data_IF_295891255732
#
_entry.id   IF_295891255732
#
_cell.length_a   1.000
_cell.length_b   1.000
_cell.length_c   1.000
_cell.angle_alpha   90.00
_cell.angle_beta   90.00
_cell.angle_gamma   90.00
#
_symmetry.space_group_name_H-M   'P 1'
#
loop_
_entity.id
_entity.type
_entity.pdbx_description
1 polymer ?
#
# COMPACT_ATOMS: atom_id res chain seq x y z
N UNK A 1 6.21 9.05 -27.05
CA UNK A 1 4.94 9.25 -26.23
C UNK A 1 4.65 8.23 -25.28
N UNK A 2 5.19 8.48 -23.96
CA UNK A 2 4.34 7.34 -23.36
C UNK A 2 2.63 8.06 -22.99
N UNK A 3 2.52 6.35 -23.55
CA UNK A 3 1.36 5.78 -23.77
C UNK A 3 0.55 6.14 -22.46
N UNK A 4 -0.58 6.87 -22.72
CA UNK A 4 -1.16 7.06 -20.82
C UNK A 4 -1.32 5.75 -20.48
N UNK A 5 -0.81 5.09 -19.44
CA UNK A 5 -0.89 3.68 -18.84
C UNK A 5 -2.10 3.22 -18.18
N UNK A 6 -3.50 2.50 -19.08
CA UNK A 6 -4.29 2.62 -18.38
C UNK A 6 -5.47 3.48 -19.33
N UNK A 7 -6.50 2.86 -18.93
CA UNK A 7 -8.15 3.84 -19.61
C UNK A 7 -7.89 5.49 -19.08
N UNK A 8 -8.29 5.99 -20.16
CA UNK A 8 -8.31 8.15 -19.37
C UNK A 8 -9.40 7.80 -18.14
N UNK A 9 -9.48 8.35 -17.44
CA UNK A 9 -10.02 8.72 -16.62
C UNK A 9 -11.40 8.85 -16.84
N UNK A 10 -11.91 10.11 -17.50
CA UNK A 10 -13.24 10.31 -18.03
C UNK A 10 -14.23 8.81 -18.58
N UNK A 11 -13.12 7.79 -19.62
CA UNK A 11 -13.56 6.69 -19.69
C UNK A 11 -13.87 5.60 -18.28
N UNK A 12 -12.86 6.11 -17.04
CA UNK A 12 -13.60 4.54 -16.45
C UNK A 12 -14.69 5.56 -15.45
N UNK A 13 -14.54 6.66 -15.13
CA UNK A 13 -15.76 7.52 -14.87
C UNK A 13 -17.40 7.43 -15.66
N UNK A 14 -17.26 7.25 -17.23
CA UNK A 14 -18.32 6.50 -17.86
C UNK A 14 -18.68 5.81 -17.23
N UNK A 15 -18.01 4.32 -17.54
CA UNK A 15 -18.17 3.16 -17.30
C UNK A 15 -18.44 2.90 -15.80
N UNK A 16 -17.91 3.48 -15.19
CA UNK A 16 -18.40 3.79 -13.55
C UNK A 16 -19.85 4.18 -13.19
N UNK A 17 -20.49 5.37 -13.83
CA UNK A 17 -21.76 5.73 -13.88
C UNK A 17 -22.58 4.81 -14.51
N UNK A 18 -22.62 4.07 -15.18
CA UNK A 18 -23.15 3.02 -16.12
C UNK A 18 -23.13 1.66 -15.87
N UNK A 19 -22.44 1.76 -14.54
CA UNK A 19 -21.89 0.13 -14.09
C UNK A 19 -22.84 -0.92 -13.61
N UNK A 20 -24.54 -0.25 -13.43
CA UNK A 20 -25.30 -1.32 -12.66
C UNK A 20 -25.69 -1.57 -14.10
N UNK A 21 -26.31 -0.75 -15.00
CA UNK A 21 -26.99 -0.77 -16.25
C UNK A 21 -26.60 -2.07 -17.01
N UNK A 22 -24.76 -1.66 -17.31
CA UNK A 22 -24.13 -3.01 -17.82
C UNK A 22 -24.32 -4.20 -17.26
N UNK A 23 -23.58 -4.08 -15.79
CA UNK A 23 -23.76 -5.49 -14.99
C UNK A 23 -25.26 -5.96 -15.27
N UNK A 24 -26.15 -5.49 -15.64
CA UNK A 24 -27.70 -6.26 -15.85
C UNK A 24 -27.55 -6.42 -17.41
N UNK A 25 -27.18 -5.99 -18.01
CA UNK A 25 -28.05 -6.08 -19.83
C UNK A 25 -26.37 -6.69 -20.35
N UNK A 26 -25.44 -6.56 -20.31
CA UNK A 26 -24.44 -7.13 -20.78
C UNK A 26 -24.80 -8.52 -21.32
N UNK A 27 -24.16 -8.73 -22.39
CA UNK A 27 -24.14 -9.99 -22.87
C UNK A 27 -22.68 -10.38 -23.40
N UNK A 28 -22.04 -11.20 -22.52
CA UNK A 28 -20.49 -11.30 -22.40
C UNK A 28 -19.80 -12.14 -23.91
N UNK A 29 -20.90 -13.87 -24.10
CA UNK A 29 -20.37 -14.87 -24.89
C UNK A 29 -19.79 -13.97 -25.97
N UNK A 30 -20.31 -13.46 -26.98
CA UNK A 30 -20.00 -13.02 -27.93
C UNK A 30 -19.20 -11.89 -28.22
N UNK A 31 -19.30 -11.23 -27.25
CA UNK A 31 -18.55 -9.97 -27.07
C UNK A 31 -16.83 -10.39 -26.32
N UNK A 32 -16.75 -11.28 -25.94
CA UNK A 32 -15.50 -11.70 -25.02
C UNK A 32 -14.48 -12.08 -26.44
N UNK A 33 -15.15 -12.60 -27.27
CA UNK A 33 -14.40 -13.36 -28.90
C UNK A 33 -14.24 -12.01 -29.57
N UNK A 34 -14.84 -10.57 -29.51
CA UNK A 34 -14.32 -9.78 -30.00
C UNK A 34 -12.86 -8.80 -29.04
N UNK A 35 -13.53 -9.05 -27.86
CA UNK A 35 -12.18 -8.33 -27.19
C UNK A 35 -11.05 -9.13 -27.23
N UNK A 36 -11.10 -10.54 -27.58
CA UNK A 36 -9.56 -11.12 -27.81
C UNK A 36 -8.90 -11.04 -28.78
N UNK A 37 -9.93 -10.76 -30.10
CA UNK A 37 -9.51 -10.67 -31.29
C UNK A 37 -9.00 -9.32 -30.77
N UNK A 38 -9.30 -8.35 -30.37
CA UNK A 38 -8.76 -6.84 -30.11
C UNK A 38 -7.32 -6.76 -29.34
N UNK A 39 -6.71 -8.39 -28.84
CA UNK A 39 -5.61 -8.41 -27.49
C UNK A 39 -5.71 -7.74 -26.45
N UNK A 40 -7.06 -7.28 -26.72
CA UNK A 40 -8.02 -6.33 -25.32
C UNK A 40 -7.45 -7.05 -23.63
N UNK A 41 -8.42 -8.49 -24.00
CA UNK A 41 -8.72 -9.22 -22.98
C UNK A 41 -8.02 -11.04 -23.40
N UNK A 42 -7.19 -11.92 -22.58
CA UNK A 42 -6.83 -12.68 -22.69
C UNK A 42 -7.76 -13.63 -22.55
N UNK A 43 -7.28 -15.10 -23.25
CA UNK A 43 -7.93 -16.42 -23.29
C UNK A 43 -8.56 -16.62 -21.65
N UNK A 44 -7.21 -16.45 -20.66
CA UNK A 44 -7.10 -16.82 -19.32
C UNK A 44 -8.32 -16.09 -18.56
N UNK A 45 -8.49 -14.85 -18.82
CA UNK A 45 -8.98 -14.06 -18.13
C UNK A 45 -10.37 -14.14 -18.81
N UNK A 46 -10.76 -14.67 -19.35
CA UNK A 46 -12.54 -15.41 -20.05
C UNK A 46 -12.68 -16.54 -19.63
N UNK A 47 -11.74 -16.84 -18.81
CA UNK A 47 -11.78 -18.32 -17.96
C UNK A 47 -12.49 -18.23 -17.11
N UNK A 48 -11.34 -17.02 -16.00
CA UNK A 48 -11.71 -16.33 -14.92
C UNK A 48 -12.60 -15.67 -14.45
N UNK A 49 -13.22 -14.87 -15.95
CA UNK A 49 -14.48 -14.60 -15.74
C UNK A 49 -16.29 -15.64 -15.63
N UNK A 50 -15.67 -16.49 -17.03
CA UNK A 50 -16.35 -17.71 -16.99
C UNK A 50 -16.40 -18.15 -15.85
N UNK A 51 -15.95 -18.83 -14.72
CA UNK A 51 -16.36 -19.19 -13.66
C UNK A 51 -16.78 -18.73 -12.60
N UNK A 52 -17.41 -17.20 -12.77
CA UNK A 52 -18.06 -16.73 -11.90
C UNK A 52 -19.75 -17.10 -12.00
N UNK A 53 -20.26 -17.37 -11.31
CA UNK A 53 -21.89 -18.22 -11.21
C UNK A 53 -23.00 -17.02 -11.31
N UNK A 54 -23.54 -17.29 -12.59
CA UNK A 54 -24.30 -16.28 -13.56
C UNK A 54 -23.65 -14.96 -14.11
N UNK A 55 -24.43 -14.16 -15.28
CA UNK A 55 -24.33 -13.23 -16.17
C UNK A 55 -24.16 -12.04 -15.53
N UNK A 56 -24.71 -11.98 -14.32
CA UNK A 56 -24.74 -10.61 -13.91
C UNK A 56 -23.14 -10.49 -12.91
N UNK A 57 -22.54 -11.75 -12.16
CA UNK A 57 -20.97 -11.90 -11.75
C UNK A 57 -20.56 -11.78 -12.84
N UNK A 58 -20.80 -12.24 -13.41
CA UNK A 58 -19.03 -12.45 -14.59
C UNK A 58 -19.45 -11.14 -15.50
N UNK A 59 -20.44 -10.39 -15.39
CA UNK A 59 -20.71 -8.95 -16.61
C UNK A 59 -19.69 -8.02 -15.32
N UNK A 60 -19.70 -7.72 -14.05
CA UNK A 60 -19.04 -7.34 -12.91
C UNK A 60 -17.78 -7.53 -12.92
N UNK A 61 -17.26 -9.16 -13.10
CA UNK A 61 -15.95 -9.43 -13.31
C UNK A 61 -15.21 -8.75 -14.26
N UNK A 62 -15.79 -8.69 -15.57
CA UNK A 62 -15.32 -8.02 -16.81
C UNK A 62 -15.09 -7.01 -16.76
N UNK A 63 -15.80 -6.02 -16.16
CA UNK A 63 -16.27 -4.69 -16.14
C UNK A 63 -15.10 -4.13 -14.58
N UNK A 64 -14.50 -4.99 -14.17
CA UNK A 64 -13.35 -4.60 -13.08
C UNK A 64 -12.00 -4.77 -14.15
N UNK A 65 -11.99 -5.65 -14.48
CA UNK A 65 -10.77 -6.08 -15.60
C UNK A 65 -10.78 -4.92 -16.80
N UNK A 66 -11.52 -4.28 -17.38
CA UNK A 66 -11.44 -3.87 -19.01
C UNK A 66 -11.38 -1.77 -18.47
N UNK A 67 -11.28 -1.78 -16.96
CA UNK A 67 -10.29 0.06 -17.26
C UNK A 67 -9.04 -0.30 -17.04
N UNK A 68 -8.41 -1.49 -16.79
CA UNK A 68 -6.71 -1.85 -17.06
C UNK A 68 -6.30 -2.49 -17.60
N UNK A 69 -6.92 -2.91 -19.09
CA UNK A 69 -6.61 -3.08 -20.31
C UNK A 69 -5.87 -2.09 -20.71
N UNK A 70 -5.33 -1.07 -20.74
CA UNK A 70 -4.56 -0.17 -21.59
C UNK A 70 -5.42 0.97 -22.03
N UNK A 71 -5.32 1.74 -22.55
CA UNK A 71 -5.88 2.95 -23.08
C UNK A 71 -6.86 2.67 -24.27
N UNK A 72 -6.78 1.80 -24.94
CA UNK A 72 -7.34 1.08 -26.17
C UNK A 72 -8.89 0.28 -25.71
N UNK A 73 -8.46 0.44 -24.48
CA UNK A 73 -9.56 -0.57 -23.92
C UNK A 73 -11.11 -0.44 -24.13
N UNK A 74 -10.89 0.67 -23.90
CA UNK A 74 -13.06 1.39 -23.90
C UNK A 74 -12.91 1.34 -25.31
N UNK A 75 -12.19 2.01 -26.47
CA UNK A 75 -12.34 2.40 -27.51
C UNK A 75 -12.92 0.76 -27.85
N UNK A 76 -12.21 -0.61 -28.26
CA UNK A 76 -12.15 -1.79 -28.43
C UNK A 76 -13.39 -2.05 -27.98
N UNK A 77 -13.93 -1.88 -26.42
CA UNK A 77 -15.09 -2.39 -25.60
C UNK A 77 -16.39 -1.68 -26.20
N UNK A 78 -16.23 -0.19 -26.78
CA UNK A 78 -17.27 0.17 -27.26
C UNK A 78 -17.56 -0.23 -28.84
N UNK A 79 -16.90 -0.70 -29.72
CA UNK A 79 -16.68 -1.40 -30.84
C UNK A 79 -17.35 -2.85 -30.80
N UNK A 80 -16.93 -3.30 -29.89
CA UNK A 80 -17.07 -4.63 -29.47
C UNK A 80 -18.41 -5.11 -29.27
N UNK A 81 -19.54 -3.84 -28.52
CA UNK A 81 -20.84 -3.62 -28.07
C UNK A 81 -21.15 -3.69 -29.56
N UNK A 82 -20.91 -2.55 -30.23
CA UNK A 82 -21.44 -2.54 -31.75
C UNK A 82 -21.24 -3.80 -32.37
N UNK A 83 -20.55 -4.42 -32.44
CA UNK A 83 -20.46 -5.55 -33.28
C UNK A 83 -21.55 -6.88 -32.88
N UNK A 84 -21.44 -6.84 -31.66
CA UNK A 84 -22.47 -7.56 -30.66
C UNK A 84 -24.06 -7.29 -30.94
N UNK A 85 -24.29 -6.46 -31.38
CA UNK A 85 -25.80 -5.99 -31.55
C UNK A 85 -25.92 -5.55 -30.44
N UNK A 86 -25.34 -4.67 -29.50
CA UNK A 86 -25.01 -4.40 -28.21
C UNK A 86 -25.39 -2.71 -27.99
N UNK A 87 -25.55 -1.92 -29.31
CA UNK A 87 -25.58 -0.78 -29.38
C UNK A 87 -26.17 0.02 -28.56
N UNK A 88 -27.03 -0.20 -27.65
CA UNK A 88 -27.96 0.63 -27.06
C UNK A 88 -26.78 1.03 -25.77
N UNK A 89 -26.18 -0.29 -25.35
CA UNK A 89 -25.07 0.18 -24.37
C UNK A 89 -23.97 0.77 -24.62
N UNK A 90 -23.42 0.69 -25.93
CA UNK A 90 -22.48 1.85 -26.21
C UNK A 90 -23.09 2.96 -26.51
N UNK A 91 -24.35 3.55 -27.20
CA UNK A 91 -24.59 4.47 -27.03
C UNK A 91 -24.92 5.19 -25.79
N UNK A 92 -25.49 4.78 -24.85
CA UNK A 92 -25.36 5.30 -23.30
C UNK A 92 -24.15 5.39 -22.67
N UNK A 93 -23.14 4.65 -22.71
CA UNK A 93 -21.89 4.94 -22.35
C UNK A 93 -21.24 6.16 -23.54
N UNK A 94 -21.49 5.96 -24.49
CA UNK A 94 -20.83 7.13 -25.54
C UNK A 94 -21.56 8.84 -24.81
N UNK A 95 -22.65 8.68 -24.39
CA UNK A 95 -23.22 9.93 -24.32
C UNK A 95 -22.71 10.17 -23.12
N UNK A 96 -22.83 9.55 -21.88
CA UNK A 96 -22.24 10.06 -20.64
C UNK A 96 -20.97 10.42 -20.56
N UNK A 97 -19.62 9.56 -21.67
CA UNK A 97 -18.53 9.78 -21.84
C UNK A 97 -18.77 11.43 -22.39
N UNK A 98 -19.20 11.73 -23.02
CA UNK A 98 -19.31 12.69 -24.38
C UNK A 98 -20.07 14.19 -23.16
N UNK A 99 -20.62 14.02 -22.43
CA UNK A 99 -21.19 14.98 -21.15
C UNK A 99 -19.91 15.09 -20.38
N UNK A 100 -18.82 14.19 -19.87
CA UNK A 100 -18.00 13.75 -18.61
C UNK A 100 -16.56 15.07 -19.94
N UNK A 101 -16.45 14.92 -21.31
CA UNK A 101 -15.24 14.85 -21.60
C UNK A 101 -16.06 16.92 -22.37
N UNK A 102 -16.99 17.08 -22.25
CA UNK A 102 -17.08 18.40 -22.49
C UNK A 102 -17.07 19.41 -20.85
N UNK A 103 -17.23 18.85 -19.79
CA UNK A 103 -17.22 19.18 -18.73
C UNK A 103 -15.60 19.38 -18.64
N UNK A 104 -14.92 18.44 -18.95
CA UNK A 104 -13.38 18.32 -18.84
C UNK A 104 -13.02 19.62 -19.79
N UNK A 105 -13.57 19.69 -21.14
CA UNK A 105 -13.13 20.79 -22.04
C UNK A 105 -12.81 22.47 -21.70
N UNK A 106 -14.09 23.01 -20.56
CA UNK A 106 -13.92 23.96 -19.92
C UNK A 106 -12.92 24.66 -19.24
N UNK A 107 -12.20 23.32 -19.00
CA UNK A 107 -11.13 23.36 -17.81
C UNK A 107 -9.67 23.66 -18.48
N UNK A 108 -9.46 22.69 -19.60
CA UNK A 108 -8.13 23.25 -20.51
C UNK A 108 -8.43 24.60 -21.61
N UNK A 109 -8.97 25.12 -20.95
CA UNK A 109 -8.79 26.54 -22.68
C UNK A 109 -8.10 27.15 -21.35
N UNK A 110 -7.08 26.69 -20.12
CA UNK A 110 -6.19 27.63 -19.58
C UNK A 110 -5.04 27.22 -19.74
N UNK A 111 -4.55 26.04 -20.28
CA UNK A 111 -3.15 25.97 -20.46
C UNK A 111 -3.07 25.29 -22.05
N UNK A 112 -2.19 25.81 -22.71
CA UNK A 112 -2.08 25.62 -24.11
C UNK A 112 -0.65 25.05 -24.88
N UNK A 113 -0.57 24.21 -25.63
CA UNK A 113 0.47 24.25 -26.54
C UNK A 113 1.72 23.25 -26.75
N UNK A 114 1.98 22.73 -27.23
CA UNK A 114 2.97 21.92 -27.87
C UNK A 114 4.61 21.69 -27.65
N UNK A 115 4.86 20.45 -27.56
CA UNK A 115 6.21 19.97 -28.02
C UNK A 115 6.06 18.65 -28.67
N UNK A 116 7.03 18.47 -29.68
CA UNK A 116 6.78 17.37 -30.81
C UNK A 116 8.21 16.12 -30.54
N UNK A 117 8.11 15.27 -30.43
CA UNK A 117 9.17 14.30 -30.68
C UNK A 117 9.19 13.16 -30.94
N UNK A 118 10.54 12.42 -31.92
CA UNK A 118 10.31 11.41 -33.39
C UNK A 118 10.11 10.08 -32.12
N UNK A 119 9.65 9.05 -33.49
CA UNK A 119 9.24 7.40 -33.29
C UNK A 119 10.74 7.05 -33.90
N UNK A 120 11.44 5.99 -33.30
CA UNK A 120 11.89 4.76 -34.19
C UNK A 120 10.98 3.24 -33.59
N UNK A 121 10.61 2.69 -34.36
CA UNK A 121 10.47 1.50 -33.83
C UNK A 121 11.23 0.01 -33.59
N UNK A 122 11.06 -1.10 -32.71
CA UNK A 122 11.46 -2.47 -33.42
C UNK A 122 10.23 -3.28 -32.74
N UNK A 123 9.53 -4.27 -33.48
CA UNK A 123 8.97 -4.95 -33.06
C UNK A 123 9.42 -7.03 -33.16
N UNK A 124 9.92 -7.63 -32.46
CA UNK A 124 10.08 -8.72 -33.04
C UNK A 124 9.65 -10.11 -31.82
N UNK A 125 8.66 -10.48 -32.36
CA UNK A 125 8.78 -11.87 -32.85
C UNK A 125 8.38 -12.82 -31.28
N UNK A 126 6.78 -13.33 -31.42
CA UNK A 126 6.29 -15.24 -31.48
C UNK A 126 7.22 -15.70 -30.19
N UNK A 127 6.48 -16.57 -29.37
CA UNK A 127 6.28 -18.16 -29.45
C UNK A 127 5.16 -18.81 -28.41
N UNK A 128 4.34 -19.26 -28.44
CA UNK A 128 3.01 -19.60 -27.09
C UNK A 128 3.94 -21.11 -26.48
N UNK A 129 3.11 -20.74 -25.23
CA UNK A 129 3.88 -21.68 -23.86
C UNK A 129 2.37 -22.10 -23.43
N UNK A 130 1.91 -23.28 -23.34
CA UNK A 130 1.06 -23.90 -22.21
C UNK A 130 1.57 -23.12 -21.21
N UNK A 131 0.45 -22.61 -20.31
CA UNK A 131 1.34 -22.17 -18.86
C UNK A 131 -0.20 -22.84 -17.99
N UNK A 132 0.39 -23.73 -17.27
CA UNK A 132 -0.40 -24.13 -16.20
C UNK A 132 0.18 -23.65 -15.04
N UNK A 133 -1.34 -23.64 -14.33
CA UNK A 133 -1.77 -22.44 -13.30
C UNK A 133 -0.45 -22.63 -11.76
N UNK A 134 0.66 -21.43 -11.94
CA UNK A 134 1.65 -21.51 -11.04
C UNK A 134 0.66 -20.66 -9.83
N UNK A 135 0.08 -21.60 -9.00
CA UNK A 135 -0.15 -21.83 -7.69
C UNK A 135 1.00 -21.54 -6.69
N UNK A 136 1.09 -20.07 -6.44
CA UNK A 136 1.37 -19.11 -5.68
C UNK A 136 2.18 -20.02 -4.69
N UNK A 137 3.44 -20.89 -4.72
CA UNK A 137 4.11 -21.51 -3.29
C UNK A 137 3.61 -22.55 -2.61
N UNK A 138 3.63 -23.66 -2.37
CA UNK A 138 2.96 -24.69 -1.23
C UNK A 138 3.62 -24.99 0.13
N UNK A 139 3.67 -23.91 0.46
CA UNK A 139 3.96 -23.93 2.17
C UNK A 139 3.53 -23.27 3.04
N UNK A 140 3.29 -23.43 4.10
CA UNK A 140 2.96 -22.88 5.54
C UNK A 140 3.57 -21.65 5.60
N UNK A 141 2.72 -20.12 5.76
CA UNK A 141 3.44 -19.14 5.76
C UNK A 141 4.64 -19.17 7.10
N UNK A 142 5.93 -18.53 6.58
CA UNK A 142 7.27 -18.76 7.09
C UNK A 142 6.70 -18.81 8.71
N UNK A 143 7.44 -19.73 9.46
CA UNK A 143 7.71 -19.30 10.41
C UNK A 143 8.38 -17.65 11.20
N UNK A 144 8.18 -16.69 12.52
CA UNK A 144 8.83 -15.70 11.71
C UNK A 144 9.91 -16.61 12.73
N UNK A 145 10.86 -15.99 12.58
CA UNK A 145 12.23 -16.42 13.53
C UNK A 145 12.35 -16.18 14.67
N UNK A 146 12.61 -16.66 15.60
CA UNK A 146 12.68 -16.16 17.19
C UNK A 146 13.65 -14.43 16.75
N UNK A 147 12.87 -13.63 17.00
CA UNK A 147 14.21 -12.42 17.39
C UNK A 147 15.23 -12.62 18.31
N UNK A 148 16.23 -12.07 17.74
CA UNK A 148 17.81 -12.35 18.64
C UNK A 148 17.44 -11.11 19.24
N UNK A 149 18.23 -11.70 20.32
CA UNK A 149 18.33 -10.32 21.71
C UNK A 149 19.45 -9.90 21.41
N UNK A 150 19.31 -8.51 21.88
CA UNK A 150 20.28 -7.37 21.92
C UNK A 150 21.80 -8.31 22.68
N UNK A 151 23.00 -7.67 22.62
CA UNK A 151 23.85 -7.95 23.38
C UNK A 151 24.15 -6.90 24.76
N UNK A 152 24.56 -7.42 25.74
CA UNK A 152 25.04 -6.01 26.53
C UNK A 152 26.03 -4.90 26.43
N UNK A 153 26.92 -5.86 25.37
CA UNK A 153 28.39 -4.41 25.02
C UNK A 153 27.23 -3.82 23.65
N UNK A 154 26.31 -4.32 22.63
CA UNK A 154 25.49 -3.13 21.73
C UNK A 154 25.21 -1.97 22.54
N UNK A 155 24.42 -2.74 24.05
CA UNK A 155 23.54 -1.76 24.61
C UNK A 155 24.14 -0.68 25.18
N UNK A 156 25.65 -0.95 25.98
CA UNK A 156 26.15 -0.46 26.84
C UNK A 156 26.93 0.87 25.82
N UNK A 157 27.18 0.57 24.56
CA UNK A 157 28.09 1.20 23.22
C UNK A 157 26.94 2.22 22.54
N UNK A 158 25.66 1.86 22.63
CA UNK A 158 24.60 2.59 21.95
C UNK A 158 23.53 3.68 22.77
N UNK A 159 23.10 3.10 24.08
CA UNK A 159 22.50 3.62 24.86
C UNK A 159 22.69 5.41 24.90
N UNK A 160 23.60 6.00 25.43
CA UNK A 160 24.31 7.45 24.86
C UNK A 160 23.51 8.17 23.83
N UNK A 161 23.43 7.24 22.82
CA UNK A 161 22.63 7.99 21.32
C UNK A 161 21.47 8.13 20.91
N UNK A 162 21.01 7.33 21.61
CA UNK A 162 19.91 6.57 21.40
C UNK A 162 18.54 7.08 22.10
N UNK A 163 17.40 6.70 21.64
CA UNK A 163 16.28 7.13 22.65
C UNK A 163 16.53 6.15 23.71
N UNK A 164 16.08 6.27 24.92
CA UNK A 164 15.56 5.40 26.22
C UNK A 164 14.84 3.97 25.61
N UNK A 165 14.73 2.52 25.75
CA UNK A 165 14.07 1.87 25.56
C UNK A 165 14.08 0.60 26.25
N UNK A 166 14.11 0.89 27.39
CA UNK A 166 14.42 -0.41 28.47
C UNK A 166 13.19 -1.05 29.51
N UNK A 167 12.11 0.17 29.64
CA UNK A 167 10.88 -0.07 30.08
C UNK A 167 10.34 -1.61 30.27
N UNK A 168 9.39 -2.53 31.14
CA UNK A 168 8.98 -3.70 30.79
C UNK A 168 7.69 -3.06 30.58
N UNK A 169 6.82 -3.21 29.62
CA UNK A 169 6.71 -3.45 28.52
C UNK A 169 7.72 -2.57 27.96
N UNK A 170 8.41 -2.44 26.71
CA UNK A 170 8.94 -1.51 26.01
C UNK A 170 8.13 -0.38 25.25
N UNK A 171 6.83 -0.98 25.19
CA UNK A 171 5.91 0.30 24.29
C UNK A 171 4.73 -0.55 24.62
N UNK A 172 3.46 0.44 24.27
CA UNK A 172 2.05 -0.19 24.16
C UNK A 172 1.89 -0.19 22.09
N UNK A 173 1.52 -1.46 22.23
CA UNK A 173 1.13 -1.74 20.18
C UNK A 173 0.14 -1.77 20.17
N UNK A 174 -0.30 -1.06 18.89
CA UNK A 174 -1.94 -0.96 18.63
C UNK A 174 -1.86 -1.82 16.65
N UNK A 175 -2.15 -3.05 16.80
CA UNK A 175 -2.45 -3.27 15.58
C UNK A 175 -3.93 -3.20 15.06
N UNK A 176 -4.57 -2.26 13.81
CA UNK A 176 -5.76 -2.55 13.29
C UNK A 176 -5.61 -2.85 11.98
N UNK A 177 -6.39 -4.66 12.14
CA UNK A 177 -6.38 -5.16 10.71
C UNK A 177 -7.77 -5.45 10.32
N UNK A 178 -8.04 -4.91 9.24
CA UNK A 178 -9.77 -5.47 8.21
C UNK A 178 -9.11 -6.11 7.44
N UNK A 179 -10.18 -7.09 7.40
CA UNK A 179 -9.82 -8.51 6.42
C UNK A 179 -11.10 -8.01 5.49
N UNK A 180 -12.34 -8.55 6.27
CA UNK A 180 -13.80 -8.39 5.81
C UNK A 180 -14.32 -6.98 5.85
N UNK A 181 -14.57 -6.21 4.71
CA UNK A 181 -15.49 -5.40 3.99
C UNK A 181 -16.62 -5.37 3.67
N UNK A 182 -17.53 -4.77 4.05
CA UNK A 182 -19.27 -4.80 3.54
C UNK A 182 -19.17 -4.68 1.79
N UNK A 183 -19.74 -5.30 0.95
CA UNK A 183 -20.09 -5.61 -0.30
C UNK A 183 -20.49 -4.40 -1.12
N UNK A 184 -20.84 -3.33 -0.59
CA UNK A 184 -21.30 -2.24 -1.24
C UNK A 184 -20.06 -1.24 -1.67
N UNK A 185 -18.98 -1.56 -1.24
CA UNK A 185 -17.85 -0.45 -1.78
C UNK A 185 -16.66 -1.00 -2.47
N UNK A 186 -17.14 -2.05 -3.18
CA UNK A 186 -16.54 -2.86 -4.21
C UNK A 186 -14.55 -2.78 -3.43
N UNK A 187 -14.97 -3.22 -2.19
CA UNK A 187 -13.98 -3.74 -1.58
C UNK A 187 -13.67 -5.04 -1.62
N UNK A 188 -12.82 -6.09 -1.83
CA UNK A 188 -12.77 -7.35 -1.70
C UNK A 188 -12.30 -7.81 0.11
N UNK A 189 -12.36 -9.12 0.21
CA UNK A 189 -11.94 -9.91 1.25
C UNK A 189 -10.50 -9.76 1.09
N UNK A 190 -9.51 -9.15 1.84
CA UNK A 190 -7.77 -9.67 2.40
C UNK A 190 -7.50 -10.52 2.85
N UNK A 191 -7.79 -11.57 1.85
CA UNK A 191 -7.14 -13.14 1.92
C UNK A 191 -5.30 -13.15 2.41
N UNK A 192 -5.14 -13.84 3.38
CA UNK A 192 -3.45 -13.61 4.04
C UNK A 192 -3.39 -11.94 5.11
N UNK A 193 -4.28 -12.04 5.10
CA UNK A 193 -4.52 -10.56 6.08
C UNK A 193 -4.01 -11.04 7.50
N UNK A 194 -5.10 -12.02 7.35
CA UNK A 194 -4.61 -12.94 8.72
C UNK A 194 -2.97 -12.98 9.26
N UNK A 195 -2.46 -13.65 8.30
CA UNK A 195 -0.91 -14.10 8.16
C UNK A 195 -0.50 -12.76 8.33
N UNK A 196 -0.55 -11.54 8.07
CA UNK A 196 -0.32 -10.51 8.42
C UNK A 196 -0.17 -9.74 9.52
N UNK A 197 -1.46 -10.32 10.50
CA UNK A 197 -1.81 -9.71 11.65
C UNK A 197 -1.45 -10.19 12.79
N UNK A 198 -1.21 -11.80 12.76
CA UNK A 198 -0.55 -12.50 12.91
C UNK A 198 1.29 -12.65 13.47
N UNK A 199 1.48 -12.05 12.38
CA UNK A 199 2.90 -12.07 12.14
C UNK A 199 3.50 -10.66 12.76
N UNK A 200 2.39 -9.67 12.92
CA UNK A 200 3.18 -8.69 13.77
C UNK A 200 2.89 -8.70 14.94
N UNK A 201 1.63 -9.30 15.11
CA UNK A 201 1.37 -9.24 16.80
C UNK A 201 2.19 -10.38 17.11
N UNK A 202 3.15 -11.43 16.49
CA UNK A 202 3.91 -12.19 17.41
C UNK A 202 5.43 -11.52 17.33
N UNK A 203 5.52 -10.99 16.40
CA UNK A 203 6.55 -9.60 16.45
C UNK A 203 6.95 -9.14 17.49
N UNK A 204 5.61 -8.17 17.67
CA UNK A 204 6.10 -7.13 18.56
C UNK A 204 5.67 -7.56 19.91
N UNK A 205 5.10 -8.92 20.34
CA UNK A 205 5.58 -9.43 21.94
C UNK A 205 6.61 -9.80 21.78
N UNK A 206 7.81 -10.80 20.92
CA UNK A 206 8.82 -10.96 20.66
C UNK A 206 9.80 -9.81 21.24
N UNK A 207 9.54 -8.71 20.62
CA UNK A 207 10.24 -7.72 20.78
C UNK A 207 9.88 -6.76 22.51
N UNK A 208 9.45 -7.52 23.20
CA UNK A 208 8.64 -6.70 24.11
C UNK A 208 7.63 -5.59 24.42
N UNK A 209 6.69 -5.47 23.36
CA UNK A 209 5.82 -4.86 23.63
C UNK A 209 4.24 -5.55 23.94
N UNK A 210 3.30 -4.47 25.05
CA UNK A 210 2.31 -5.09 25.14
C UNK A 210 1.53 -4.88 23.45
N UNK A 211 0.84 -5.75 23.46
CA UNK A 211 0.01 -5.95 21.71
C UNK A 211 -1.48 -6.01 22.09
N UNK A 212 -2.49 -4.85 21.33
CA UNK A 212 -3.72 -5.17 21.62
C UNK A 212 -4.66 -4.62 19.82
N UNK A 213 -5.20 -5.94 19.65
CA UNK A 213 -5.37 -6.20 18.11
C UNK A 213 -6.73 -6.17 18.03
N UNK A 214 -7.13 -5.33 17.34
CA UNK A 214 -8.58 -4.86 16.46
C UNK A 214 -8.94 -5.32 15.21
N UNK A 215 -10.10 -6.29 15.09
CA UNK A 215 -9.87 -6.63 13.49
C UNK A 215 -11.14 -5.66 13.17
N UNK A 216 -11.25 -5.56 11.73
CA UNK A 216 -12.79 -5.35 11.18
C UNK A 216 -13.71 -4.12 11.35
N UNK A 217 -12.85 -3.51 11.95
CA UNK A 217 -13.45 -2.02 12.58
C UNK A 217 -13.66 -0.94 11.36
N UNK A 218 -14.66 -0.51 11.22
CA UNK A 218 -15.29 0.46 10.56
C UNK A 218 -14.76 2.10 10.50
N UNK A 219 -14.76 3.12 10.13
CA UNK A 219 -13.75 4.18 10.32
C UNK A 219 -13.53 4.67 11.26
N UNK A 220 -14.92 4.86 12.23
CA UNK A 220 -15.20 5.26 13.29
C UNK A 220 -14.50 4.48 13.97
N UNK A 221 -14.68 3.36 14.11
CA UNK A 221 -14.34 2.51 15.27
C UNK A 221 -12.79 2.42 15.00
N UNK A 222 -11.79 2.23 13.97
CA UNK A 222 -10.67 2.69 14.00
C UNK A 222 -9.97 4.17 14.75
N UNK A 223 -10.72 5.53 14.25
CA UNK A 223 -10.89 6.63 14.55
C UNK A 223 -10.47 6.64 16.24
N UNK A 224 -11.62 5.95 17.37
CA UNK A 224 -12.06 5.80 18.40
C UNK A 224 -11.05 4.87 19.01
N UNK A 225 -10.58 3.88 18.41
CA UNK A 225 -9.79 3.06 18.68
C UNK A 225 -7.55 3.52 19.06
N UNK A 226 -7.95 4.13 17.91
CA UNK A 226 -6.70 5.35 18.05
C UNK A 226 -6.77 6.59 19.04
N UNK A 227 -7.78 7.08 19.17
CA UNK A 227 -7.91 8.16 20.28
C UNK A 227 -7.68 7.24 21.98
N UNK A 228 -8.41 6.87 22.28
CA UNK A 228 -8.58 5.86 22.78
C UNK A 228 -7.23 4.58 23.93
N UNK A 229 -6.62 4.55 22.78
CA UNK A 229 -5.04 4.31 22.62
C UNK A 229 -4.28 5.14 22.68
N UNK A 230 -4.61 6.39 22.39
CA UNK A 230 -3.50 7.74 22.28
C UNK A 230 -3.42 8.61 23.62
N UNK A 231 -4.51 8.05 24.46
CA UNK A 231 -4.97 8.91 25.89
C UNK A 231 -4.83 7.83 27.08
N UNK A 232 -4.18 6.57 27.10
CA UNK A 232 -3.50 5.50 27.40
C UNK A 232 -2.99 6.56 28.52
N UNK A 233 -3.24 6.61 29.70
CA UNK A 233 -1.85 7.13 30.73
C UNK A 233 -0.47 6.13 30.56
N UNK A 234 -1.32 4.79 30.43
CA UNK A 234 0.24 3.95 30.55
C UNK A 234 1.38 4.43 29.66
N UNK A 235 1.04 5.20 28.27
CA UNK A 235 2.28 5.08 27.92
C UNK A 235 3.41 6.42 28.66
N UNK A 236 2.77 6.78 29.71
CA UNK A 236 3.82 7.61 30.91
C UNK A 236 5.18 6.41 31.12
N UNK A 237 4.44 5.49 31.89
CA UNK A 237 5.56 4.43 31.99
C UNK A 237 6.49 3.49 31.32
N UNK A 238 5.56 3.48 29.71
CA UNK A 238 6.54 2.61 29.26
C UNK A 238 7.13 3.59 27.84
N UNK A 239 8.29 3.33 27.57
CA UNK A 239 9.36 4.56 26.91
C UNK A 239 9.24 4.77 25.04
N UNK A 240 7.91 3.69 24.50
CA UNK A 240 7.60 3.68 23.32
C UNK A 240 6.35 3.21 22.63
N UNK A 241 5.77 3.91 21.63
CA UNK A 241 4.56 2.94 21.46
C UNK A 241 4.94 2.65 19.72
N UNK A 242 4.01 1.57 19.37
CA UNK A 242 3.97 1.06 17.88
C UNK A 242 2.14 0.92 17.70
N UNK A 243 2.07 1.76 16.07
CA UNK A 243 0.60 1.49 15.71
C UNK A 243 0.74 0.93 14.53
N UNK A 244 0.08 0.01 14.00
CA UNK A 244 -0.10 -0.66 12.70
C UNK A 244 -1.35 -0.63 11.88
N UNK A 245 -1.72 -0.60 10.96
CA UNK A 245 -2.64 -0.20 10.23
C UNK A 245 -2.79 -1.10 8.60
N UNK A 246 -3.57 -2.11 8.72
CA UNK A 246 -3.75 -3.28 7.91
C UNK A 246 -4.78 -3.32 7.04
N UNK A 247 -5.02 -2.57 6.17
CA UNK A 247 -6.11 -2.69 5.31
C UNK A 247 -6.00 -2.12 3.90
N UNK A 248 -7.34 -2.40 3.40
CA UNK A 248 -7.04 -1.56 1.32
C UNK A 248 -6.88 -0.03 2.48
N UNK A 249 -6.59 0.75 1.33
CA UNK A 249 -6.14 2.35 0.92
C UNK A 249 -6.18 2.83 0.14
N UNK A 250 -6.17 4.34 0.12
CA UNK A 250 -6.02 5.55 -0.77
C UNK A 250 -4.46 6.29 -0.29
N UNK A 251 -4.63 7.45 -1.24
CA UNK A 251 -3.27 7.96 -1.00
C UNK A 251 -4.21 9.15 -0.07
N UNK A 252 -3.06 8.95 1.47
CA UNK A 252 -3.87 9.66 2.92
C UNK A 252 -4.46 8.93 3.23
N UNK A 253 -4.96 7.88 3.12
CA UNK A 253 -5.95 7.50 3.86
C UNK A 253 -6.24 5.56 3.69
N UNK A 254 -6.87 5.16 4.68
CA UNK A 254 -6.92 3.23 4.94
C UNK A 254 -8.18 3.20 5.09
N UNK A 255 -8.81 1.92 4.67
CA UNK A 255 -10.29 2.11 4.39
C UNK A 255 -10.72 1.23 5.89
N UNK A 256 -12.00 1.72 6.21
CA UNK A 256 -12.58 1.11 7.44
C UNK A 256 -13.54 0.17 6.39
N UNK A 257 -13.74 -0.87 7.28
CA UNK A 257 -14.81 -2.38 6.85
C UNK A 257 -16.30 -1.60 6.21
N UNK A 258 -16.41 -0.81 6.74
CA UNK A 258 -17.79 0.32 6.09
C UNK A 258 -17.43 1.10 4.55
N UNK A 259 -16.34 1.02 3.98
CA UNK A 259 -15.77 1.37 3.64
C UNK A 259 -15.42 3.16 3.20
N UNK A 260 -15.70 3.49 4.27
CA UNK A 260 -15.24 4.86 5.16
C UNK A 260 -13.85 5.32 5.43
N UNK A 261 -12.75 6.39 5.03
CA UNK A 261 -11.74 6.35 5.34
C UNK A 261 -11.33 7.20 6.66
N UNK A 262 -10.50 6.71 7.65
CA UNK A 262 -9.61 6.88 8.31
C UNK A 262 -8.60 7.71 7.36
N UNK A 263 -8.60 8.86 7.89
CA UNK A 263 -7.47 10.13 7.30
C UNK A 263 -6.10 9.79 8.43
N UNK A 264 -4.78 9.42 7.55
CA UNK A 264 -3.63 9.20 8.37
C UNK A 264 -3.39 10.58 8.69
N UNK A 265 -3.58 11.33 8.37
CA UNK A 265 -3.24 12.66 9.06
C UNK A 265 -3.65 13.13 10.49
N UNK A 266 -4.88 12.57 10.40
CA UNK A 266 -6.34 12.64 11.76
C UNK A 266 -5.34 11.24 12.90
N UNK A 267 -5.17 10.51 12.12
CA UNK A 267 -4.21 9.11 13.04
C UNK A 267 -3.02 9.61 13.40
N UNK A 268 -2.11 10.20 12.91
CA UNK A 268 -0.44 10.77 13.60
C UNK A 268 -1.13 11.95 14.17
N UNK A 269 -2.06 13.02 14.00
CA UNK A 269 -2.34 14.20 14.67
C UNK A 269 -2.64 13.49 16.70
N UNK A 270 -3.20 12.34 16.36
CA UNK A 270 -3.67 11.63 17.83
C UNK A 270 -2.44 11.52 18.78
N UNK A 271 -1.43 11.12 18.18
CA UNK A 271 0.07 10.94 18.83
C UNK A 271 1.16 12.23 18.73
N UNK A 272 0.44 13.48 18.19
CA UNK A 272 1.25 14.36 18.22
C UNK A 272 1.74 14.98 19.77
N UNK A 273 2.68 15.87 19.99
CA UNK A 273 3.16 16.41 21.30
C UNK A 273 2.33 17.15 22.22
N UNK A 274 1.14 17.52 21.68
CA UNK A 274 -0.30 18.35 22.59
C UNK A 274 -1.67 17.18 22.66
N UNK A 275 -1.26 15.88 22.06
CA UNK A 275 -2.54 15.73 21.67
C UNK A 275 -1.85 14.10 22.92
N UNK A 276 -0.97 13.61 22.67
CA UNK A 276 -0.25 12.47 22.98
C UNK A 276 0.71 13.09 24.18
N UNK A 277 0.84 13.83 25.18
CA UNK A 277 1.56 14.29 26.06
C UNK A 277 2.63 13.36 26.71
N UNK A 278 2.08 12.14 27.03
CA UNK A 278 2.69 10.46 27.65
C UNK A 278 3.68 10.13 26.97
N UNK A 279 3.88 10.45 25.25
CA UNK A 279 4.70 10.00 24.38
C UNK A 279 5.72 10.97 23.77
N UNK A 280 5.77 12.36 24.56
CA UNK A 280 6.94 13.63 24.15
C UNK A 280 8.19 13.11 24.77
N UNK A 281 9.31 13.37 23.39
CA UNK A 281 10.49 12.86 23.16
C UNK A 281 11.04 11.15 23.51
N UNK A 282 9.41 10.35 22.91
CA UNK A 282 9.31 9.25 23.02
C UNK A 282 9.20 8.29 21.28
N UNK A 283 10.01 7.40 21.18
CA UNK A 283 9.81 7.08 19.63
C UNK A 283 8.53 6.33 19.38
N UNK A 284 7.43 6.88 18.18
CA UNK A 284 6.28 6.53 17.80
C UNK A 284 6.17 6.03 16.59
N UNK A 285 6.05 4.73 16.58
CA UNK A 285 6.47 3.78 14.91
C UNK A 285 5.07 3.61 14.60
N UNK A 286 5.12 3.88 13.35
CA UNK A 286 3.74 3.43 12.30
C UNK A 286 3.85 2.63 11.39
N UNK A 287 3.25 1.79 11.08
CA UNK A 287 3.41 0.47 10.07
C UNK A 287 2.58 0.44 9.24
N UNK A 288 1.80 1.19 8.02
CA UNK A 288 1.02 1.12 7.05
C UNK A 288 1.20 0.28 6.03
N UNK A 289 0.39 -1.26 6.00
CA UNK A 289 0.19 -1.93 4.88
C UNK A 289 -1.15 -0.98 4.47
N UNK A 290 -1.17 -0.38 3.52
CA UNK A 290 -2.81 -0.08 2.37
C UNK A 290 -1.97 0.84 1.24
N UNK A 291 -2.79 0.11 0.28
CA UNK A 291 -2.51 0.98 -1.39
C UNK A 291 -2.29 2.17 -1.01
N UNK A 292 -1.55 3.35 -1.98
CA UNK A 292 -1.38 4.53 -1.78
C UNK A 292 -1.74 5.10 -3.36
N UNK A 293 -2.44 4.53 -4.27
CA UNK A 293 -3.10 4.78 -5.41
C UNK A 293 -3.55 3.47 -6.16
N UNK A 294 -3.85 3.68 -6.98
CA UNK A 294 -4.21 2.15 -8.08
C UNK A 294 -3.13 1.87 -9.19
N UNK A 295 -1.99 2.81 -9.09
CA UNK A 295 -0.97 2.05 -10.38
C UNK A 295 -0.04 1.35 -9.72
N UNK A 296 0.09 0.42 -10.81
CA UNK A 296 0.60 -0.51 -10.83
C UNK A 296 2.24 -0.69 -11.24
N UNK A 297 3.29 -0.81 -10.51
CA UNK A 297 4.53 -0.84 -10.67
C UNK A 297 5.15 -2.18 -11.53
N UNK A 298 5.43 -1.16 -13.08
CA UNK A 298 5.96 -2.18 -13.97
C UNK A 298 7.22 -2.59 -14.23
N UNK A 299 7.65 -1.93 -12.91
CA UNK A 299 9.40 -1.78 -12.65
C UNK A 299 9.76 -1.48 -14.26
N UNK A 300 11.15 -1.52 -14.52
CA UNK A 300 12.02 -1.09 -15.59
C UNK A 300 13.39 -2.09 -15.66
N UNK A 301 13.34 -2.36 -16.87
CA UNK A 301 14.92 -3.22 -17.10
C UNK A 301 15.94 -2.54 -16.61
N UNK A 302 17.05 -3.31 -15.90
CA UNK A 302 18.48 -2.41 -15.35
C UNK A 302 19.09 -1.90 -16.76
N UNK A 303 19.38 -0.80 -16.84
CA UNK A 303 20.20 -0.15 -17.72
C UNK A 303 21.41 -1.01 -17.22
N UNK A 304 22.70 -0.74 -17.83
CA UNK A 304 24.04 -0.79 -17.37
C UNK A 304 24.70 0.19 -16.84
N UNK A 305 24.49 0.46 -15.11
CA UNK A 305 24.52 1.82 -14.54
C UNK A 305 25.40 1.18 -13.18
N UNK A 306 26.57 2.26 -13.49
CA UNK A 306 27.75 2.28 -12.15
C UNK A 306 26.73 2.88 -11.33
N UNK A 307 26.79 2.62 -10.05
CA UNK A 307 26.32 3.60 -8.80
C UNK A 307 26.66 4.99 -8.74
N UNK A 308 25.88 6.26 -8.43
CA UNK A 308 26.77 7.44 -8.05
C UNK A 308 25.83 8.52 -7.13
N UNK A 309 26.11 7.97 -6.05
CA UNK A 309 25.80 8.51 -4.99
C UNK A 309 26.53 10.00 -4.93
N UNK A 310 25.76 10.78 -4.20
CA UNK A 310 26.36 12.03 -3.84
C UNK A 310 25.02 13.52 -3.42
N UNK A 311 24.74 13.65 -2.10
CA UNK A 311 23.38 14.20 -1.51
C UNK A 311 23.93 15.65 -0.65
N UNK A 312 24.47 16.85 -1.30
CA UNK A 312 24.61 17.88 -0.70
C UNK A 312 23.24 18.49 0.43
N UNK A 313 24.57 18.79 1.93
CA UNK A 313 23.87 19.16 3.08
C UNK A 313 23.68 20.35 2.65
N UNK A 314 22.57 21.22 3.61
CA UNK A 314 22.06 22.52 4.17
C UNK A 314 22.30 23.10 5.24
N UNK A 315 22.72 23.92 5.31
CA UNK A 315 23.17 25.03 6.66
C UNK A 315 21.93 25.32 7.34
N UNK A 316 22.99 25.90 8.34
CA UNK A 316 22.12 25.97 9.82
C UNK A 316 22.34 27.50 9.77
N UNK A 317 21.19 27.92 10.92
CA UNK A 317 21.34 29.96 10.85
C UNK A 317 21.10 29.80 12.61
N UNK A 318 22.09 30.93 13.16
CA UNK A 318 22.12 31.06 14.82
C UNK A 318 20.53 31.97 14.78
N UNK A 319 19.99 32.12 15.84
CA UNK A 319 19.59 32.68 16.80
C UNK A 319 19.77 32.60 17.86
N UNK A 320 19.88 34.17 18.64
CA UNK A 320 20.03 34.28 20.20
C UNK A 320 19.03 34.63 20.63
N UNK A 321 18.37 34.37 22.40
CA UNK A 321 18.33 35.88 23.13
C UNK A 321 18.00 34.51 24.29
N UNK A 322 18.10 34.80 25.74
CA UNK A 322 17.69 34.48 26.77
C UNK A 322 16.10 34.83 27.16
N UNK A 323 15.61 33.82 27.66
CA UNK A 323 14.46 34.14 28.76
C UNK A 323 14.36 32.74 29.17
N UNK A 324 13.96 32.46 30.71
CA UNK A 324 13.05 30.94 31.05
C UNK A 324 12.25 30.42 30.33
N UNK A 325 12.20 30.47 28.67
CA UNK A 325 11.26 29.62 27.80
C UNK A 325 10.80 28.15 28.71
N UNK A 326 9.53 27.85 28.63
CA UNK A 326 9.40 26.50 29.03
C UNK A 326 9.43 25.92 27.37
N UNK A 327 10.54 25.14 27.38
CA UNK A 327 11.16 24.23 26.27
C UNK A 327 9.79 24.03 25.30
N UNK A 328 9.67 24.43 24.56
CA UNK A 328 8.50 23.69 23.18
C UNK A 328 9.38 22.83 21.95
N UNK A 329 8.31 22.08 22.23
CA UNK A 329 8.30 20.98 21.08
C UNK A 329 8.15 21.25 19.69
N UNK A 330 8.17 20.94 18.42
CA UNK A 330 7.69 21.28 17.35
C UNK A 330 6.36 19.96 17.55
N UNK A 331 5.08 20.06 16.67
CA UNK A 331 3.95 19.87 16.96
C UNK A 331 4.25 18.51 17.10
N UNK A 332 4.91 17.90 16.01
CA UNK A 332 5.28 16.35 16.17
C UNK A 332 6.90 16.22 15.76
N UNK A 333 7.44 15.33 16.55
CA UNK A 333 8.61 14.64 16.67
C UNK A 333 8.59 13.71 17.09
N UNK A 334 9.91 12.51 17.21
CA UNK A 334 9.92 11.59 17.48
C UNK A 334 9.09 10.46 16.66
N UNK A 335 8.74 10.38 15.17
CA UNK A 335 7.79 9.63 14.48
C UNK A 335 8.81 8.79 13.49
N UNK A 336 8.50 7.79 13.61
CA UNK A 336 9.05 7.06 12.05
C UNK A 336 7.63 6.23 11.34
N UNK A 337 7.53 6.45 9.93
CA UNK A 337 6.38 5.90 9.50
C UNK A 337 6.95 5.06 8.34
N UNK A 338 6.54 3.66 8.27
CA UNK A 338 6.77 2.89 7.35
C UNK A 338 5.31 2.72 6.44
N UNK A 339 5.61 2.54 5.12
CA UNK A 339 4.38 2.47 3.99
C UNK A 339 4.75 0.79 3.52
N UNK A 340 3.63 0.42 2.85
CA UNK A 340 3.89 -0.61 2.19
C UNK A 340 4.20 -0.20 0.73
N UNK A 341 3.84 0.73 0.21
CA UNK A 341 4.21 1.54 -1.14
C UNK A 341 4.22 2.88 -1.26
N UNK A 342 4.93 3.16 -2.22
CA UNK A 342 5.00 4.52 -2.70
C UNK A 342 3.66 5.10 -2.98
N UNK A 343 3.83 6.77 -2.75
CA UNK A 343 2.58 7.34 -3.37
C UNK A 343 2.23 7.09 -4.66
N UNK A 344 0.60 7.14 -4.60
CA UNK A 344 0.47 6.83 -5.92
C UNK A 344 0.12 5.33 -6.33
N UNK A 345 0.80 3.91 -6.05
CA UNK A 345 0.71 2.63 -6.26
C UNK A 345 0.15 1.89 -4.94
N UNK A 346 0.25 1.01 -5.70
CA UNK A 346 -0.80 -0.50 -5.01
C UNK A 346 0.36 -0.71 -4.02
N UNK A 347 0.01 -1.31 -3.23
CA UNK A 347 0.51 -2.32 -2.09
C UNK A 347 -0.03 -4.09 -2.47
N UNK A 348 1.40 -4.68 -2.64
CA UNK A 348 1.45 -6.55 -2.84
C UNK A 348 0.79 -7.06 -1.68
N UNK A 349 0.35 -7.84 -2.12
CA UNK A 349 -0.53 -8.71 -1.55
C UNK A 349 -0.08 -11.04 -1.60
N UNK A 350 0.29 -11.42 -1.14
CA UNK A 350 0.28 -13.10 -1.41
C UNK A 350 -0.93 -13.43 -0.74
N UNK A 351 -2.12 -14.34 -1.62
CA UNK A 351 -2.75 -14.84 -0.55
C UNK A 351 -2.83 -15.85 0.78
N UNK A 352 -1.67 -16.69 0.67
CA UNK A 352 -1.19 -17.42 1.23
C UNK A 352 -0.11 -16.79 2.49
N UNK A 353 1.08 -16.15 2.27
CA UNK A 353 2.10 -15.55 2.45
C UNK A 353 1.96 -13.88 3.13
N UNK A 354 0.77 -13.87 3.35
CA UNK A 354 0.46 -12.75 3.82
C UNK A 354 1.04 -11.18 2.12
N UNK A 355 0.75 -10.10 2.85
CA UNK A 355 1.79 -8.82 2.01
C UNK A 355 3.61 -8.84 1.97
N UNK A 356 3.66 -8.51 1.07
CA UNK A 356 5.13 -8.09 0.72
C UNK A 356 6.01 -7.62 1.95
N UNK A 357 5.49 -6.48 1.97
CA UNK A 357 5.68 -5.43 3.40
C UNK A 357 6.06 -5.97 4.49
N UNK A 358 4.93 -6.89 4.71
CA UNK A 358 4.64 -7.86 6.41
C UNK A 358 5.48 -8.51 6.57
N UNK A 359 5.79 -9.43 5.48
CA UNK A 359 6.57 -10.57 5.32
C UNK A 359 8.15 -9.85 5.38
N UNK A 360 8.45 -9.06 4.48
CA UNK A 360 9.94 -8.52 4.73
C UNK A 360 10.13 -7.57 5.91
N UNK A 361 9.36 -6.64 6.52
CA UNK A 361 9.27 -6.55 8.03
C UNK A 361 9.36 -7.11 9.14
N UNK A 362 8.71 -8.45 8.79
CA UNK A 362 9.37 -9.28 10.23
C UNK A 362 10.35 -9.75 10.17
N UNK A 363 11.12 -10.40 8.97
CA UNK A 363 11.56 -11.37 8.60
C UNK A 363 13.06 -10.01 9.29
N UNK A 364 13.05 -8.97 8.85
CA UNK A 364 14.74 -8.23 9.15
C UNK A 364 13.96 -7.64 11.03
N UNK A 365 13.41 -7.18 11.17
CA UNK A 365 12.84 -7.13 12.26
C UNK A 365 13.31 -8.10 13.57
N UNK A 366 13.04 -9.50 13.07
CA UNK A 366 13.40 -10.25 13.84
C UNK A 366 15.01 -10.63 14.10
N UNK A 367 15.15 -10.30 12.79
CA UNK A 367 16.84 -10.39 12.96
C UNK A 367 17.92 -9.51 13.40
N UNK A 368 17.09 -8.25 13.13
CA UNK A 368 18.59 -7.07 12.76
C UNK A 368 18.02 -6.25 14.17
N UNK A 369 16.90 -6.76 14.65
CA UNK A 369 16.30 -5.66 15.92
C UNK A 369 17.47 -5.24 16.96
N UNK A 370 18.22 -6.65 17.20
CA UNK A 370 19.27 -7.06 18.18
C UNK A 370 20.73 -5.80 18.35
N UNK A 371 20.79 -5.32 17.01
CA UNK A 371 22.03 -4.30 16.76
C UNK A 371 21.50 -3.25 15.50
N UNK A 372 20.76 -3.01 14.86
CA UNK A 372 20.20 -2.35 13.79
C UNK A 372 19.64 -1.06 14.06
N UNK A 373 19.40 0.11 13.75
CA UNK A 373 18.69 1.02 13.72
C UNK A 373 17.84 0.72 13.33
N UNK A 374 16.50 1.54 13.44
CA UNK A 374 14.99 1.10 12.78
C UNK A 374 15.16 1.80 11.48
N UNK A 375 15.53 3.14 10.92
CA UNK A 375 15.68 3.58 9.96
C UNK A 375 16.51 2.72 9.10
N UNK A 376 17.58 2.25 9.49
CA UNK A 376 18.41 0.86 8.34
C UNK A 376 18.16 -0.51 8.13
N UNK A 377 17.00 -0.36 9.63
CA UNK A 377 15.86 -1.91 9.24
C UNK A 377 15.25 -1.93 7.94
N UNK A 378 14.31 -0.42 8.16
CA UNK A 378 13.65 -0.12 7.04
C UNK A 378 14.11 0.18 5.76
N UNK A 379 15.41 0.40 5.80
CA UNK A 379 16.50 0.07 4.50
C UNK A 379 16.24 -1.32 3.99
N UNK A 380 16.58 -1.87 5.15
CA UNK A 380 16.61 -3.39 4.54
C UNK A 380 15.73 -4.39 3.76
N UNK A 381 14.36 -3.50 4.30
CA UNK A 381 12.56 -3.96 4.13
C UNK A 381 12.92 -3.48 2.98
N UNK A 382 13.39 -1.83 2.57
CA UNK A 382 13.08 -1.74 1.07
C UNK A 382 13.95 -2.32 0.08
N UNK A 383 15.33 -3.09 0.56
CA UNK A 383 15.87 -4.30 -0.20
C UNK A 383 15.11 -5.22 -0.73
N UNK A 384 15.01 -5.66 0.65
CA UNK A 384 13.75 -6.84 0.10
C UNK A 384 12.44 -6.76 -0.41
N UNK A 385 12.11 -5.72 -0.45
CA UNK A 385 10.88 -5.32 -1.57
C UNK A 385 11.07 -5.41 -2.61
N UNK A 386 12.37 -4.22 -3.21
CA UNK A 386 12.66 -4.32 -4.39
C UNK A 386 13.45 -5.49 -5.16
N UNK A 387 13.59 -6.57 -4.55
CA UNK A 387 13.98 -8.13 -4.76
C UNK A 387 12.47 -8.84 -5.10
N UNK A 388 11.57 -8.63 -4.80
CA UNK A 388 10.71 -9.35 -5.27
C UNK A 388 10.10 -9.23 -7.03
N UNK A 389 8.97 -10.17 -7.33
CA UNK A 389 8.49 -9.50 -8.58
C UNK A 389 7.09 -9.95 -8.76
N UNK A 390 6.16 -9.73 -9.15
CA UNK A 390 4.80 -10.57 -9.22
C UNK A 390 4.99 -11.22 -10.11
N UNK A 391 4.67 -13.09 -9.94
CA UNK A 391 4.77 -14.25 -10.87
C UNK A 391 3.28 -14.56 -11.10
N UNK A 392 2.17 -14.10 -11.85
CA UNK A 392 0.93 -14.24 -12.14
C UNK A 392 0.75 -14.24 -14.19
N UNK A 393 1.41 -14.71 -14.67
CA UNK A 393 1.31 -14.49 -16.40
C UNK A 393 0.13 -14.25 -16.79
N UNK A 394 -0.43 -13.50 -17.99
CA UNK A 394 -1.67 -12.96 -18.35
C UNK A 394 -2.36 -12.27 -17.69
N UNK A 395 -1.87 -11.41 -16.46
CA UNK A 395 -2.10 -10.40 -15.55
C UNK A 395 -1.87 -9.59 -15.70
N UNK A 396 -1.95 -7.94 -15.11
CA UNK A 396 -0.92 -6.96 -15.34
C UNK A 396 -0.28 -6.76 -13.88
N UNK A 397 -0.45 -8.34 -13.00
CA UNK A 397 0.38 -8.29 -12.14
C UNK A 397 1.66 -9.28 -12.22
N UNK A 398 1.86 -9.62 -14.07
CA UNK A 398 3.07 -10.47 -13.92
C UNK A 398 4.03 -9.72 -14.28
N UNK A 399 5.45 -9.75 -13.37
CA UNK A 399 6.19 -8.82 -13.37
C UNK A 399 6.52 -7.81 -12.89
N UNK A 400 5.17 -7.31 -11.85
CA UNK A 400 4.75 -6.22 -11.30
C UNK A 400 6.11 -6.24 -10.46
N UNK A 401 6.23 -5.17 -9.84
CA UNK A 401 7.56 -4.39 -9.10
C UNK A 401 6.10 -3.30 -7.65
N UNK A 402 7.27 -3.54 -6.43
CA UNK A 402 6.50 -2.80 -5.52
C UNK A 402 7.82 -2.16 -4.47
N UNK A 403 7.51 -1.14 -4.05
CA UNK A 403 8.71 -0.29 -3.74
C UNK A 403 8.02 0.19 -2.31
N UNK A 404 8.30 -0.35 -1.06
CA UNK A 404 7.95 0.47 0.25
C UNK A 404 8.86 1.79 0.28
N UNK A 405 8.55 2.87 1.55
CA UNK A 405 9.31 3.78 1.45
C UNK A 405 8.75 4.02 3.40
N UNK A 406 9.69 4.94 3.67
CA UNK A 406 9.35 5.66 5.35
C UNK A 406 9.87 7.01 5.46
N UNK A 407 9.22 7.74 6.32
CA UNK A 407 9.37 8.60 6.37
C UNK A 407 9.93 8.83 7.95
N UNK A 408 10.39 9.87 8.70
CA UNK A 408 11.92 9.90 10.11
C UNK A 408 11.80 11.13 10.34
N UNK A 409 11.02 11.87 11.61
CA UNK A 409 11.09 13.09 12.59
C UNK A 409 12.06 12.05 13.82
N UNK A 410 12.85 11.10 13.85
CA UNK A 410 13.34 10.67 14.84
C UNK A 410 14.55 11.51 14.83
N UNK A 411 14.92 12.26 16.40
CA UNK A 411 15.81 12.83 16.93
C UNK A 411 16.78 12.14 17.51
N UNK A 412 17.24 11.11 17.47
CA UNK A 412 18.15 10.12 18.49
C UNK A 412 17.50 8.67 17.80
N UNK A 413 19.16 8.02 17.77
CA UNK A 413 18.93 6.50 17.53
C UNK A 413 17.95 6.00 18.07
N UNK A 414 17.12 5.02 16.96
CA UNK A 414 16.43 3.83 17.27
C UNK A 414 16.81 2.77 17.70
N UNK A 415 16.79 2.10 18.41
CA UNK A 415 17.57 0.39 18.70
C UNK A 415 16.07 0.17 20.07
N UNK A 416 15.99 -1.01 19.28
CA UNK A 416 14.67 -1.76 20.28
C UNK A 416 15.70 -2.74 21.33
N UNK A 417 16.82 -3.14 21.85
CA UNK A 417 17.14 -3.49 22.45
C UNK A 417 16.04 -4.84 22.83
N UNK A 418 16.12 -5.95 22.20
CA UNK A 418 15.41 -6.90 22.49
C UNK A 418 15.73 -7.63 24.03
N UNK A 419 15.19 -8.44 24.54
CA UNK A 419 15.71 -8.82 25.44
C UNK A 419 16.61 -8.83 26.61
N UNK A 420 17.10 -7.64 26.34
CA UNK A 420 17.97 -6.82 27.12
C UNK A 420 17.03 -5.94 28.07
N UNK A 421 17.56 -6.48 29.42
CA UNK A 421 16.85 -6.03 31.02
C UNK A 421 18.01 -5.44 31.73
N UNK A 422 17.82 -4.17 32.07
CA UNK A 422 19.41 -3.91 32.44
C UNK A 422 19.24 -4.38 33.89
N UNK A 423 20.37 -4.86 34.61
CA UNK A 423 20.37 -4.86 36.16
C UNK A 423 19.89 -6.79 36.11
N UNK A 424 19.67 -7.22 34.98
CA UNK A 424 19.49 -9.15 35.07
C UNK A 424 20.40 -9.57 34.22
#
# INVERSE_FOLDING_TARGET
>A
MLGACGMQRYHQEALKKNRVMLARELVLKELMEHMIEKDIITIEMVEMIQAKSGSFSQNVEFLNLLPKRGPNAFSAFCEALQETKQQHLAEMILKTESSLRHGIATLEQRYGSNLPLPLSESCNSKRPRLIVEHSLDSGDGPPIPPVKHCTPEFYRDHQHLAYKLISEPRGLALILSNIHFSSEKDLEYRSGGDVDCASLELLFKHLGYQVTVFHDQSAEEMESALERFSKLPDHQDVDSCIVALLSHGVEGGVYGTDGKLLQLQEAFRLFDNANCPNLQNKPKMFFIQACRGDETDRGVDQRDGKERSDSPGCEESDANKEENLKLRLPTRSDMICGYACLKGTAAMRNTKRGSWYIEALTTVFAEDSRDTHVADMLVKVNRQIKQREGYAPGTEFHRCKEMSEYCSTLCRDLYLFPGYVPGK
#
